data_IF_058074842996
#
_entry.id   IF_058074842996
#
_cell.length_a   1.000
_cell.length_b   1.000
_cell.length_c   1.000
_cell.angle_alpha   90.00
_cell.angle_beta   90.00
_cell.angle_gamma   90.00
#
_symmetry.space_group_name_H-M   'P 1'
#
loop_
_entity.id
_entity.type
_entity.pdbx_description
1 polymer ?
#
# COMPACT_ATOMS: atom_id res chain seq x y z
N UNK A 1 -22.43 -11.23 -5.96
CA UNK A 1 -23.42 -11.34 -4.25
C UNK A 1 -22.43 -12.37 -4.10
N UNK A 2 -21.20 -11.78 -2.92
CA UNK A 2 -20.75 -12.64 -1.99
C UNK A 2 -21.33 -13.04 -1.17
N UNK A 3 -20.95 -14.35 -1.51
CA UNK A 3 -21.74 -15.86 -0.44
C UNK A 3 -21.50 -15.04 1.28
N UNK A 4 -22.10 -14.86 1.97
CA UNK A 4 -21.58 -14.48 3.17
C UNK A 4 -21.78 -15.74 4.58
N UNK A 5 -20.60 -16.49 4.30
CA UNK A 5 -20.12 -17.22 4.91
C UNK A 5 -19.94 -17.31 6.69
N UNK A 6 -20.10 -16.08 6.70
CA UNK A 6 -19.83 -15.52 8.43
C UNK A 6 -21.10 -16.08 8.87
N UNK A 7 -22.15 -15.16 8.04
CA UNK A 7 -23.72 -15.26 9.08
C UNK A 7 -24.11 -17.13 8.93
N UNK A 8 -23.71 -17.44 8.27
CA UNK A 8 -24.50 -19.10 7.81
C UNK A 8 -24.17 -19.91 9.22
N UNK A 9 -23.28 -19.70 10.00
CA UNK A 9 -22.29 -20.64 11.17
C UNK A 9 -21.90 -19.36 12.38
N UNK A 10 -23.22 -18.32 12.68
CA UNK A 10 -22.97 -17.77 13.40
C UNK A 10 -23.47 -18.40 14.72
N UNK A 11 -22.73 -18.20 15.83
CA UNK A 11 -23.14 -19.42 17.15
C UNK A 11 -24.53 -18.63 17.84
N UNK A 12 -25.37 -19.84 17.65
CA UNK A 12 -26.82 -19.42 18.40
C UNK A 12 -26.50 -20.72 19.41
N UNK A 13 -27.46 -20.08 20.99
CA UNK A 13 -27.54 -20.50 22.02
C UNK A 13 -28.37 -21.42 21.80
N UNK A 14 -28.52 -23.14 22.18
CA UNK A 14 -28.83 -23.72 22.36
C UNK A 14 -29.43 -24.54 21.03
N UNK A 15 -28.60 -24.01 20.00
CA UNK A 15 -28.54 -25.08 18.41
C UNK A 15 -28.08 -26.79 18.75
N UNK A 16 -28.29 -27.36 17.91
CA UNK A 16 -28.40 -28.64 17.76
C UNK A 16 -26.80 -28.71 18.27
N UNK A 17 -25.52 -27.92 17.64
CA UNK A 17 -24.30 -28.31 17.90
C UNK A 17 -23.78 -27.44 19.59
N UNK A 18 -24.46 -26.41 19.74
CA UNK A 18 -24.05 -25.16 21.05
C UNK A 18 -25.04 -25.69 22.49
N UNK A 19 -25.10 -26.84 23.23
CA UNK A 19 -25.77 -27.30 24.35
C UNK A 19 -25.17 -26.35 25.15
N UNK A 20 -25.43 -26.12 26.93
CA UNK A 20 -24.94 -25.54 27.68
C UNK A 20 -23.61 -25.93 27.75
N UNK A 21 -23.17 -27.16 27.88
CA UNK A 21 -21.91 -27.66 28.24
C UNK A 21 -20.63 -27.90 27.08
N UNK A 22 -21.21 -27.39 25.53
CA UNK A 22 -20.09 -26.99 24.55
C UNK A 22 -19.42 -25.72 24.83
N UNK A 23 -18.24 -25.95 24.58
CA UNK A 23 -17.00 -24.76 24.54
C UNK A 23 -18.04 -24.06 23.02
N UNK A 24 -17.53 -22.76 22.75
CA UNK A 24 -17.81 -21.96 21.25
C UNK A 24 -16.56 -22.29 20.54
N UNK A 25 -16.66 -23.13 19.42
CA UNK A 25 -16.03 -23.72 18.46
C UNK A 25 -14.50 -22.64 18.91
N UNK A 26 -14.53 -21.42 18.95
CA UNK A 26 -13.60 -20.58 18.92
C UNK A 26 -12.92 -20.93 19.97
N UNK A 27 -13.24 -21.21 20.86
CA UNK A 27 -12.71 -21.27 22.30
C UNK A 27 -11.58 -22.98 22.22
N UNK A 28 -11.79 -23.71 21.09
CA UNK A 28 -11.02 -24.85 21.42
C UNK A 28 -10.18 -24.91 21.23
N UNK A 29 -8.47 -25.35 21.53
CA UNK A 29 -7.08 -24.81 21.59
C UNK A 29 -7.41 -26.81 20.35
N UNK A 30 -7.40 -26.09 19.20
CA UNK A 30 -7.78 -27.39 18.27
C UNK A 30 -6.31 -27.51 17.59
N UNK A 31 -5.16 -28.71 17.09
CA UNK A 31 -4.11 -28.63 16.75
C UNK A 31 -4.52 -28.06 14.81
N UNK A 32 -3.26 -27.65 14.47
CA UNK A 32 -3.11 -26.75 13.51
C UNK A 32 -3.67 -27.43 11.90
N UNK A 33 -3.82 -28.90 11.89
CA UNK A 33 -4.16 -29.44 11.28
C UNK A 33 -5.51 -29.53 10.92
N UNK A 34 -6.44 -29.06 12.00
CA UNK A 34 -7.67 -28.65 11.87
C UNK A 34 -8.13 -27.11 11.80
N UNK A 35 -7.14 -26.57 11.27
CA UNK A 35 -7.66 -24.90 10.24
C UNK A 35 -8.35 -25.42 9.32
N UNK A 36 -9.42 -24.98 9.02
CA UNK A 36 -10.01 -24.95 8.14
C UNK A 36 -9.57 -23.98 7.35
N UNK A 37 -9.57 -24.49 6.39
CA UNK A 37 -8.71 -23.64 5.03
C UNK A 37 -8.97 -22.72 4.70
N UNK A 38 -10.36 -22.40 4.73
CA UNK A 38 -11.81 -20.84 4.43
C UNK A 38 -11.32 -20.20 6.05
N UNK A 39 -10.62 -20.38 6.95
CA UNK A 39 -10.83 -19.48 8.10
C UNK A 39 -9.18 -18.50 7.57
N UNK A 40 -8.51 -18.49 6.64
CA UNK A 40 -7.54 -17.87 5.89
C UNK A 40 -7.87 -17.31 5.25
N UNK A 41 -9.12 -16.31 5.57
CA UNK A 41 -9.39 -14.92 4.44
C UNK A 41 -8.11 -14.23 4.28
N UNK A 42 -7.28 -14.66 3.35
CA UNK A 42 -5.60 -13.39 3.85
C UNK A 42 -6.08 -12.96 2.23
N UNK A 43 -6.47 -11.61 3.11
CA UNK A 43 -6.40 -10.65 2.12
C UNK A 43 -5.56 -10.30 0.89
N UNK A 44 -6.49 -10.42 -0.32
CA UNK A 44 -5.55 -10.17 -1.17
C UNK A 44 -4.76 -9.05 -1.51
N UNK A 45 -4.10 -8.12 -1.63
CA UNK A 45 -3.38 -6.95 -1.94
C UNK A 45 -2.95 -6.85 -2.82
N UNK A 46 -3.20 -5.78 -3.63
CA UNK A 46 -2.64 -5.53 -4.73
C UNK A 46 -2.07 -4.30 -4.65
N UNK A 47 -0.93 -3.75 -5.70
CA UNK A 47 -0.52 -1.78 -5.25
C UNK A 47 -0.53 -1.95 -6.81
N UNK A 48 -1.57 -0.46 -6.77
CA UNK A 48 -1.49 0.62 -8.58
C UNK A 48 -0.70 1.80 -7.99
N UNK A 49 0.14 1.64 -9.08
CA UNK A 49 1.06 3.21 -9.19
C UNK A 49 0.55 4.30 -10.30
N UNK A 50 0.07 5.38 -9.87
CA UNK A 50 -0.45 6.12 -10.89
C UNK A 50 0.62 6.74 -12.07
N UNK A 51 0.34 7.16 -13.36
CA UNK A 51 1.12 7.94 -14.03
C UNK A 51 0.94 9.47 -13.87
N UNK A 52 1.78 9.86 -14.78
CA UNK A 52 1.81 11.43 -15.16
C UNK A 52 0.67 12.48 -15.10
N UNK A 53 -0.47 11.78 -14.53
CA UNK A 53 -2.14 12.55 -14.92
C UNK A 53 -2.34 13.16 -13.32
N UNK A 54 -1.28 12.33 -12.52
CA UNK A 54 -2.08 12.54 -10.85
C UNK A 54 -1.00 13.74 -10.08
N UNK A 55 -0.99 14.60 -10.76
CA UNK A 55 0.42 15.39 -10.10
C UNK A 55 -0.42 16.63 -9.49
N UNK A 56 -0.08 17.11 -8.56
CA UNK A 56 -0.66 18.13 -8.12
C UNK A 56 0.44 19.20 -6.49
N UNK A 57 0.09 20.62 -6.96
CA UNK A 57 0.52 21.42 -5.84
C UNK A 57 0.40 20.90 -4.12
N UNK A 58 1.00 20.54 -3.65
CA UNK A 58 0.64 20.25 -2.11
C UNK A 58 0.98 18.71 -1.82
N UNK A 59 1.39 17.77 -3.24
CA UNK A 59 1.42 16.42 -2.76
C UNK A 59 2.50 16.47 -1.49
N UNK A 60 2.50 15.11 -1.21
CA UNK A 60 3.62 14.45 0.02
C UNK A 60 3.14 15.64 1.54
N UNK A 61 2.46 16.49 1.21
CA UNK A 61 2.49 18.08 2.65
C UNK A 61 2.04 16.99 3.64
N UNK A 62 1.37 16.10 4.05
CA UNK A 62 1.03 15.67 5.20
C UNK A 62 2.18 14.17 5.79
N UNK A 63 3.06 14.08 5.32
CA UNK A 63 4.25 13.14 5.26
C UNK A 63 5.61 13.65 5.03
N UNK A 64 5.51 14.97 4.71
CA UNK A 64 6.87 15.39 4.22
C UNK A 64 7.91 15.56 4.81
N UNK A 65 7.66 16.05 6.46
CA UNK A 65 8.15 16.21 7.45
C UNK A 65 9.05 15.20 8.52
N UNK A 66 8.65 13.79 7.70
CA UNK A 66 8.93 12.57 8.09
C UNK A 66 10.63 12.61 7.55
N UNK A 67 11.32 12.36 8.37
CA UNK A 67 13.07 11.89 8.41
C UNK A 67 13.31 11.03 6.86
N UNK A 68 12.90 9.79 7.13
CA UNK A 68 12.92 9.21 6.00
C UNK A 68 11.92 9.64 4.37
N UNK A 69 11.57 10.85 4.54
CA UNK A 69 10.98 11.66 3.11
C UNK A 69 11.29 12.20 2.84
N UNK A 70 12.05 13.36 4.20
CA UNK A 70 13.00 14.48 3.48
C UNK A 70 14.52 13.33 2.96
N UNK A 71 15.39 12.49 3.56
CA UNK A 71 16.00 11.62 3.04
C UNK A 71 15.81 11.58 1.25
N UNK A 72 14.32 10.90 1.07
CA UNK A 72 14.07 10.07 -0.05
C UNK A 72 14.23 12.23 -1.26
N UNK A 73 13.67 12.94 -0.97
CA UNK A 73 13.72 13.72 -1.58
C UNK A 73 15.00 14.76 -1.80
N UNK A 74 15.79 14.62 -0.73
CA UNK A 74 16.87 14.99 -1.12
C UNK A 74 18.03 14.32 -1.95
N UNK A 75 17.89 12.99 -2.12
CA UNK A 75 18.74 11.75 -3.07
C UNK A 75 17.83 12.27 -4.12
N UNK A 76 16.45 12.39 -4.25
CA UNK A 76 15.80 12.47 -5.79
C UNK A 76 16.75 13.98 -6.32
N UNK A 77 16.36 15.14 -5.50
CA UNK A 77 16.84 16.42 -5.91
C UNK A 77 18.78 16.76 -6.33
N UNK A 78 19.14 15.83 -6.00
CA UNK A 78 20.81 15.40 -6.48
C UNK A 78 20.92 14.89 -7.83
N UNK A 79 19.82 13.67 -7.49
CA UNK A 79 20.18 12.47 -9.25
C UNK A 79 19.18 13.66 -10.16
N UNK A 80 17.97 14.22 -9.79
CA UNK A 80 17.35 15.02 -10.92
C UNK A 80 18.34 16.48 -11.43
N UNK A 81 19.01 17.20 -10.25
CA UNK A 81 19.22 17.81 -10.57
C UNK A 81 18.60 19.35 -10.97
N UNK A 82 17.14 19.32 -9.94
CA UNK A 82 16.51 20.07 -9.83
C UNK A 82 15.54 19.92 -8.05
N UNK A 83 14.71 20.89 -7.76
CA UNK A 83 14.42 21.32 -6.68
C UNK A 83 12.97 20.74 -6.78
N UNK A 84 12.87 19.31 -6.10
CA UNK A 84 12.04 18.62 -6.32
C UNK A 84 10.99 18.94 -5.43
N UNK A 85 11.28 18.93 -4.07
CA UNK A 85 10.94 19.47 -2.91
C UNK A 85 9.96 20.94 -2.96
N UNK A 86 10.69 21.68 -3.48
CA UNK A 86 10.28 23.11 -3.81
C UNK A 86 9.23 23.02 -4.95
N UNK A 87 9.32 22.02 -6.02
CA UNK A 87 8.12 21.78 -6.99
C UNK A 87 6.76 21.46 -6.34
N UNK A 88 6.46 19.99 -5.56
CA UNK A 88 6.24 19.40 -5.32
C UNK A 88 4.83 20.33 -3.98
N UNK A 89 5.51 21.19 -3.43
CA UNK A 89 5.41 21.91 -2.06
C UNK A 89 4.87 23.20 -2.69
N UNK A 90 5.17 24.21 -3.90
CA UNK A 90 4.82 25.24 -4.34
C UNK A 90 5.06 25.53 -5.46
N UNK A 91 5.23 24.82 -6.38
CA UNK A 91 5.77 25.19 -7.90
C UNK A 91 4.87 25.42 -8.55
N UNK A 92 5.14 26.17 -9.61
CA UNK A 92 4.29 26.88 -10.37
C UNK A 92 3.74 25.32 -11.49
N UNK A 93 2.21 25.47 -11.52
CA UNK A 93 1.84 24.13 -12.24
C UNK A 93 2.01 24.16 -13.64
N UNK A 94 2.38 25.01 -14.31
CA UNK A 94 2.80 25.02 -15.54
C UNK A 94 4.49 24.64 -15.72
N UNK A 95 5.34 24.36 -14.57
CA UNK A 95 6.76 23.67 -15.04
C UNK A 95 6.42 22.63 -14.36
N UNK A 96 5.86 21.54 -13.45
CA UNK A 96 5.28 20.48 -13.40
C UNK A 96 4.43 19.78 -15.02
N UNK A 97 4.26 21.03 -15.77
CA UNK A 97 4.12 19.88 -16.63
C UNK A 97 4.65 19.42 -17.84
N UNK A 98 5.79 19.67 -17.54
CA UNK A 98 6.96 19.09 -18.49
C UNK A 98 6.94 17.47 -18.48
N UNK A 99 6.77 17.05 -19.29
CA UNK A 99 7.03 15.76 -19.25
C UNK A 99 8.66 15.12 -18.29
N UNK A 100 9.53 15.76 -18.85
CA UNK A 100 11.12 15.50 -18.13
C UNK A 100 11.07 15.67 -16.39
N UNK A 101 10.05 17.11 -16.05
CA UNK A 101 9.79 17.20 -14.80
C UNK A 101 8.80 16.14 -13.72
N UNK A 102 7.54 16.41 -14.70
CA UNK A 102 6.21 15.65 -14.18
C UNK A 102 6.76 14.22 -13.64
N UNK A 103 7.42 13.33 -14.96
CA UNK A 103 7.50 11.91 -14.54
C UNK A 103 8.27 12.03 -13.03
N UNK A 104 9.42 12.07 -13.20
CA UNK A 104 10.00 12.10 -12.10
C UNK A 104 9.54 12.48 -10.60
N UNK A 105 8.55 13.26 -10.67
CA UNK A 105 8.22 13.94 -9.18
C UNK A 105 6.83 12.83 -9.19
N UNK A 106 5.82 12.14 -10.09
CA UNK A 106 5.08 11.03 -9.91
C UNK A 106 5.80 9.72 -8.96
N UNK A 107 6.88 9.69 -10.19
CA UNK A 107 8.30 8.35 -9.39
C UNK A 107 8.34 8.91 -8.00
N UNK A 108 8.94 9.61 -7.94
CA UNK A 108 9.33 10.18 -6.04
C UNK A 108 8.23 10.22 -5.48
N UNK A 109 6.79 10.12 -5.72
CA UNK A 109 5.47 10.50 -5.02
C UNK A 109 5.09 9.20 -4.53
N UNK A 110 5.35 8.51 -5.72
CA UNK A 110 5.14 7.61 -5.75
C UNK A 110 5.92 6.16 -4.34
N UNK A 111 7.57 6.10 -5.10
CA UNK A 111 8.19 5.64 -3.94
C UNK A 111 7.99 6.14 -2.88
N UNK A 112 7.78 7.18 -2.62
CA UNK A 112 7.50 7.96 -0.74
C UNK A 112 6.29 7.24 -0.09
N UNK A 113 5.22 7.38 -1.05
CA UNK A 113 3.45 6.95 -0.81
C UNK A 113 3.92 5.58 -0.40
N UNK A 114 4.96 4.73 -1.24
CA UNK A 114 5.18 2.85 -0.87
C UNK A 114 5.90 3.00 0.71
N UNK A 115 6.88 3.71 0.88
CA UNK A 115 7.79 3.45 1.81
C UNK A 115 6.75 4.29 2.99
N UNK A 116 5.97 4.99 2.76
CA UNK A 116 4.85 5.41 4.32
C UNK A 116 3.70 3.91 4.55
N UNK A 117 3.53 3.25 3.21
CA UNK A 117 2.65 2.66 3.55
C UNK A 117 3.37 1.14 4.38
N UNK A 118 4.89 1.07 3.96
CA UNK A 118 5.51 0.13 4.69
C UNK A 118 5.54 0.45 6.54
N UNK A 119 5.71 1.78 6.68
CA UNK A 119 6.12 1.99 7.65
C UNK A 119 3.96 1.92 8.90
N UNK A 120 3.34 2.44 7.85
CA UNK A 120 2.02 2.45 8.61
C UNK A 120 1.71 0.87 8.97
N UNK A 121 1.48 -0.06 7.41
CA UNK A 121 0.91 -0.77 7.42
C UNK A 121 1.98 -1.99 7.07
N UNK A 122 2.76 -3.03 7.96
CA UNK A 122 4.23 -3.30 7.28
C UNK A 122 3.37 -4.92 6.98
N UNK A 123 2.33 -5.56 7.54
CA UNK A 123 1.95 -6.85 7.21
C UNK A 123 1.10 -6.40 5.65
N UNK A 124 0.24 -5.45 5.36
CA UNK A 124 -0.30 -5.22 4.69
C UNK A 124 0.63 -5.07 3.16
N UNK A 125 1.84 -4.39 3.16
CA UNK A 125 2.89 -4.67 2.29
C UNK A 125 3.79 -5.83 2.19
N UNK A 126 3.62 -6.65 2.89
CA UNK A 126 4.28 -7.78 3.13
C UNK A 126 3.09 -8.86 2.35
N UNK A 127 2.03 -8.77 2.39
CA UNK A 127 1.15 -9.51 1.86
C UNK A 127 0.50 -9.09 0.47
N UNK A 128 1.33 -8.13 0.28
CA UNK A 128 1.22 -7.68 -1.33
C UNK A 128 1.22 -8.50 -2.33
N UNK A 129 0.14 -9.13 -3.06
CA UNK A 129 0.82 -10.08 -4.03
C UNK A 129 1.01 -10.05 -5.26
N UNK A 130 1.36 -8.56 -5.75
CA UNK A 130 0.89 -7.89 -6.91
C UNK A 130 1.48 -7.02 -7.18
N UNK A 131 2.23 -6.00 -7.75
CA UNK A 131 2.12 -4.62 -7.99
C UNK A 131 1.84 -4.05 -9.73
N UNK A 132 1.22 -3.42 -10.36
CA UNK A 132 1.26 -2.74 -11.31
C UNK A 132 1.44 -1.55 -11.45
N UNK A 133 1.47 -0.80 -12.75
CA UNK A 133 2.02 0.75 -12.57
C UNK A 133 1.73 0.93 -14.28
N UNK A 134 0.60 2.56 -14.49
CA UNK A 134 0.51 3.02 -15.08
C UNK A 134 1.33 3.45 -16.19
N UNK A 135 2.37 3.58 -17.33
CA UNK A 135 3.02 4.47 -18.04
C UNK A 135 4.43 4.66 -16.89
N UNK A 136 4.54 5.50 -16.50
CA UNK A 136 5.75 6.39 -15.80
C UNK A 136 5.17 5.26 -13.93
N UNK A 137 4.41 5.47 -13.89
CA UNK A 137 3.97 3.94 -13.05
C UNK A 137 4.60 2.93 -12.55
N UNK A 138 4.78 2.58 -13.64
CA UNK A 138 5.53 1.02 -14.06
C UNK A 138 6.50 1.26 -13.22
N UNK A 139 7.74 2.32 -13.52
CA UNK A 139 8.98 2.12 -12.36
C UNK A 139 8.60 2.19 -10.61
N UNK A 140 7.77 2.54 -10.65
CA UNK A 140 7.38 2.78 -8.94
C UNK A 140 7.16 1.27 -9.03
N UNK A 141 6.11 0.86 -9.47
CA UNK A 141 5.73 -1.01 -9.18
C UNK A 141 7.01 -1.67 -9.23
N UNK A 142 8.16 -1.22 -10.26
CA UNK A 142 9.28 -2.40 -10.09
C UNK A 142 10.33 -1.84 -9.05
N UNK A 143 10.53 -1.06 -8.36
CA UNK A 143 11.01 -0.19 -7.06
C UNK A 143 10.36 -1.20 -6.15
N UNK A 144 8.75 -0.82 -5.89
CA UNK A 144 7.78 -1.96 -5.18
C UNK A 144 7.80 -3.18 -5.16
N UNK A 145 8.34 -3.89 -6.43
CA UNK A 145 8.70 -4.87 -6.56
C UNK A 145 10.21 -5.60 -6.13
N UNK A 146 10.95 -4.61 -5.41
CA UNK A 146 12.45 -4.86 -5.25
C UNK A 146 12.89 -5.20 -6.58
N UNK A 147 12.68 -4.70 -7.78
CA UNK A 147 13.55 -5.06 -8.91
C UNK A 147 14.84 -4.06 -9.30
N UNK A 148 14.44 -2.74 -8.93
CA UNK A 148 15.04 -1.45 -8.65
C UNK A 148 15.15 -0.99 -7.41
N UNK A 149 16.44 -0.28 -7.28
CA UNK A 149 16.68 0.66 -6.15
C UNK A 149 16.08 2.05 -6.69
N UNK A 150 15.97 2.95 -5.73
CA UNK A 150 15.39 4.34 -5.77
C UNK A 150 16.08 5.55 -6.92
N UNK A 151 17.25 5.17 -7.11
CA UNK A 151 18.36 5.31 -7.98
C UNK A 151 18.10 4.58 -9.16
#
# INVERSE_FOLDING_TARGET
VAYDIENKYAYQDGGAENKSNHKKFADYRLPDWVRHPLLEQRKKIGLLFPGEQTHYVGMLKEVRKKPKVQDMLAKAESIFGFDVEGLMKDGPASEMKSTGVNQPLIYVANCVAYEILKERSPEDAEKCQGVAGYSVGEWSALYAAGVITFE
#
